data_IF_969483564756
#
_entry.id   IF_969483564756
#
_cell.length_a   1.000
_cell.length_b   1.000
_cell.length_c   1.000
_cell.angle_alpha   90.00
_cell.angle_beta   90.00
_cell.angle_gamma   90.00
#
_symmetry.space_group_name_H-M   'P 1'
#
loop_
_entity.id
_entity.type
_entity.pdbx_description
1 polymer ?
#
# COMPACT_ATOMS: atom_id res chain seq x y z
N UNK A 1 -28.74 -30.35 27.54
CA UNK A 1 -28.66 -29.68 26.01
C UNK A 1 -27.14 -29.56 26.49
N UNK A 2 -26.18 -30.48 26.00
CA UNK A 2 -24.66 -30.10 26.03
C UNK A 2 -24.58 -29.41 24.53
N UNK A 3 -24.21 -28.11 24.62
CA UNK A 3 -23.61 -26.93 24.22
C UNK A 3 -22.02 -27.25 23.91
N UNK A 4 -21.74 -28.10 22.80
CA UNK A 4 -20.39 -28.53 22.57
C UNK A 4 -20.11 -27.21 22.36
N UNK A 5 -19.19 -26.44 22.74
CA UNK A 5 -18.61 -25.25 22.36
C UNK A 5 -17.23 -25.67 21.49
N UNK A 6 -17.32 -25.61 20.15
CA UNK A 6 -16.09 -26.12 19.19
C UNK A 6 -15.17 -25.19 19.22
N UNK A 7 -14.48 -25.65 19.94
CA UNK A 7 -12.69 -24.67 20.36
C UNK A 7 -12.24 -24.38 19.26
N UNK A 8 -11.87 -23.59 18.48
CA UNK A 8 -11.44 -23.41 16.94
C UNK A 8 -10.05 -23.91 17.57
N UNK A 9 -9.70 -24.99 17.50
CA UNK A 9 -7.98 -24.86 17.73
C UNK A 9 -7.03 -24.39 16.74
N UNK A 10 -6.90 -23.35 16.43
CA UNK A 10 -5.70 -22.82 16.12
C UNK A 10 -4.25 -23.66 15.90
N UNK A 11 -3.99 -24.33 14.70
CA UNK A 11 -2.83 -24.66 14.44
C UNK A 11 -1.66 -24.39 14.76
N UNK A 12 -0.41 -24.73 15.56
CA UNK A 12 0.30 -23.83 16.34
C UNK A 12 1.69 -23.40 15.07
N UNK A 13 1.63 -24.41 14.06
CA UNK A 13 2.16 -23.77 12.76
C UNK A 13 1.57 -22.89 12.03
N UNK A 14 0.22 -22.37 11.85
CA UNK A 14 -0.98 -21.49 11.57
C UNK A 14 -0.40 -19.99 12.65
N UNK A 15 -0.54 -20.19 13.65
CA UNK A 15 -0.19 -19.48 14.53
C UNK A 15 1.40 -19.21 14.68
N UNK A 16 2.06 -19.70 14.45
CA UNK A 16 3.38 -19.66 14.06
C UNK A 16 3.74 -17.97 13.06
N UNK A 17 3.29 -19.10 11.90
CA UNK A 17 3.24 -18.01 10.71
C UNK A 17 2.70 -17.03 11.03
N UNK A 18 1.55 -16.74 11.87
CA UNK A 18 0.70 -15.08 11.28
C UNK A 18 1.62 -14.65 12.69
N UNK A 19 2.64 -14.53 13.93
CA UNK A 19 3.11 -14.60 14.92
C UNK A 19 4.59 -14.43 14.11
N UNK A 20 5.40 -14.65 12.83
CA UNK A 20 6.32 -14.11 12.33
C UNK A 20 6.36 -12.65 11.35
N UNK A 21 7.16 -11.77 11.70
CA UNK A 21 7.38 -10.67 11.06
C UNK A 21 7.97 -11.32 9.63
N UNK A 22 7.05 -10.42 8.60
CA UNK A 22 8.09 -11.05 7.00
C UNK A 22 9.16 -10.19 7.00
N UNK A 23 9.64 -12.02 6.65
CA UNK A 23 11.12 -11.98 6.77
C UNK A 23 12.03 -11.36 5.91
N UNK A 24 12.29 -10.24 5.50
CA UNK A 24 13.29 -8.96 5.05
C UNK A 24 14.92 -9.19 5.98
N UNK A 25 15.28 -10.71 6.13
CA UNK A 25 16.03 -10.72 6.81
C UNK A 25 17.32 -11.54 6.27
N UNK A 26 18.31 -11.46 5.18
CA UNK A 26 19.44 -11.77 4.81
C UNK A 26 19.19 -10.26 3.54
N UNK A 27 20.81 -9.88 3.81
CA UNK A 27 21.43 -9.10 2.75
C UNK A 27 21.15 -9.96 1.05
N UNK A 28 20.30 -9.40 0.62
CA UNK A 28 20.69 -9.97 -0.99
C UNK A 28 21.47 -9.92 -1.56
N UNK A 29 21.97 -10.71 -2.30
CA UNK A 29 23.26 -10.11 -3.48
C UNK A 29 23.06 -8.80 -3.86
N UNK A 30 24.37 -7.84 -3.82
CA UNK A 30 23.54 -6.84 -4.65
C UNK A 30 23.34 -6.87 -6.09
N UNK A 31 22.58 -7.73 -6.78
CA UNK A 31 22.79 -7.93 -8.25
C UNK A 31 21.43 -7.56 -8.73
N UNK A 32 21.02 -6.29 -9.33
CA UNK A 32 20.14 -5.96 -9.98
C UNK A 32 19.22 -7.35 -10.74
N UNK A 33 17.95 -7.72 -10.67
CA UNK A 33 17.17 -8.93 -11.11
C UNK A 33 17.39 -8.10 -12.46
N UNK A 34 18.33 -9.14 -13.25
CA UNK A 34 18.07 -8.94 -15.03
C UNK A 34 16.93 -9.22 -15.45
N UNK A 35 16.22 -8.49 -15.88
CA UNK A 35 14.77 -8.46 -15.69
C UNK A 35 13.70 -7.06 -15.93
N UNK A 36 12.99 -6.91 -16.58
CA UNK A 36 12.20 -5.30 -16.58
C UNK A 36 10.81 -5.81 -15.37
N UNK A 37 11.12 -6.74 -14.26
CA UNK A 37 10.06 -6.99 -13.16
C UNK A 37 10.40 -5.82 -12.50
N UNK A 38 9.29 -5.94 -11.77
CA UNK A 38 9.33 -4.63 -11.04
C UNK A 38 7.86 -5.32 -9.43
N UNK A 39 7.72 -4.69 -8.34
CA UNK A 39 7.02 -4.80 -7.59
C UNK A 39 5.65 -3.83 -8.10
N UNK A 40 4.31 -4.04 -7.78
CA UNK A 40 3.14 -3.72 -8.02
C UNK A 40 2.71 -3.87 -6.73
N UNK A 41 2.36 -2.33 -6.18
CA UNK A 41 0.90 -2.14 -5.40
C UNK A 41 0.00 -1.45 -5.73
N UNK A 42 -0.77 -2.33 -5.98
CA UNK A 42 -2.49 -1.70 -5.31
C UNK A 42 -3.31 -1.52 -4.43
N UNK A 43 -3.12 -0.27 -4.18
CA UNK A 43 -3.44 0.47 -3.11
C UNK A 43 -4.70 1.71 -2.78
N UNK A 44 -4.62 1.55 -1.46
CA UNK A 44 -5.74 3.15 -1.50
C UNK A 44 -5.64 3.65 -0.27
N UNK A 45 -5.52 4.69 -0.54
CA UNK A 45 -4.77 5.77 0.48
C UNK A 45 -5.60 5.90 2.07
N UNK A 46 -7.00 5.88 2.36
CA UNK A 46 -7.99 5.74 2.84
C UNK A 46 -7.75 4.21 3.55
N UNK A 47 -7.06 3.00 3.33
CA UNK A 47 -7.32 1.78 3.34
C UNK A 47 -6.08 1.69 4.69
N UNK A 48 -6.37 1.19 5.82
CA UNK A 48 -5.42 1.28 7.12
C UNK A 48 -4.45 0.28 6.65
N UNK A 49 -4.89 -1.52 6.14
CA UNK A 49 -4.13 -2.19 5.66
C UNK A 49 -3.03 -1.53 4.48
N UNK A 50 -3.68 -0.79 3.48
CA UNK A 50 -2.90 -0.33 2.62
C UNK A 50 -1.52 0.89 3.02
N UNK A 51 -1.93 0.99 4.28
CA UNK A 51 -0.83 1.55 5.06
C UNK A 51 0.56 1.15 5.69
N UNK A 52 0.07 0.00 5.85
CA UNK A 52 1.24 -1.16 6.70
C UNK A 52 1.51 -1.47 5.11
N UNK A 53 0.75 -1.81 3.73
CA UNK A 53 1.34 -2.73 2.77
C UNK A 53 2.64 -2.06 2.00
N UNK A 54 1.96 -0.33 2.02
CA UNK A 54 3.34 0.58 1.35
C UNK A 54 4.39 0.73 2.09
N UNK A 55 4.23 0.58 3.43
CA UNK A 55 5.68 0.41 3.84
C UNK A 55 6.38 -0.70 4.26
N UNK A 56 5.96 -2.08 3.75
CA UNK A 56 6.45 -3.02 3.57
C UNK A 56 7.16 -3.05 2.23
N UNK A 57 6.22 -2.51 1.19
CA UNK A 57 6.31 -2.55 0.20
C UNK A 57 7.93 -1.83 -0.37
N UNK A 58 7.69 -0.83 0.03
CA UNK A 58 9.03 0.48 0.07
C UNK A 58 9.86 -0.62 0.45
N UNK A 59 10.02 -1.08 1.89
CA UNK A 59 11.35 -1.75 2.48
C UNK A 59 12.01 -2.81 1.18
N UNK A 60 10.46 -3.74 0.70
CA UNK A 60 10.92 -4.77 0.20
C UNK A 60 11.39 -3.93 -1.42
N UNK A 61 11.13 -3.55 -1.97
CA UNK A 61 11.46 -2.91 -3.01
C UNK A 61 13.11 -2.30 -3.18
N UNK A 62 13.50 -1.54 -2.22
CA UNK A 62 14.73 -0.96 -1.69
C UNK A 62 15.41 -2.11 -1.06
N UNK A 63 15.52 -3.08 -0.60
CA UNK A 63 16.45 -4.24 -0.10
C UNK A 63 16.10 -4.91 -1.19
N UNK A 64 15.74 -5.28 -2.44
CA UNK A 64 15.61 -6.01 -3.55
C UNK A 64 16.08 -5.20 -5.21
N UNK A 65 16.30 -4.03 -4.66
CA UNK A 65 16.81 -2.93 -5.50
C UNK A 65 15.55 -3.03 -6.74
N UNK A 66 14.33 -3.20 -6.08
CA UNK A 66 13.13 -3.33 -7.30
C UNK A 66 12.73 -1.90 -7.47
N UNK A 67 12.00 -1.59 -8.85
CA UNK A 67 11.25 -0.37 -9.05
C UNK A 67 10.08 -0.93 -8.12
N UNK A 68 9.36 -0.27 -7.59
CA UNK A 68 8.17 0.01 -7.11
C UNK A 68 6.88 0.97 -7.90
N UNK A 69 6.26 0.58 -8.56
CA UNK A 69 4.96 0.88 -9.33
C UNK A 69 3.48 0.91 -8.24
N UNK A 70 3.72 2.15 -7.57
CA UNK A 70 2.37 2.26 -7.04
C UNK A 70 1.09 2.79 -7.50
N UNK A 71 0.11 1.87 -7.68
CA UNK A 71 -1.59 2.34 -8.30
C UNK A 71 -2.51 2.04 -7.27
N UNK A 72 -2.70 3.28 -7.13
CA UNK A 72 -4.19 3.73 -6.32
C UNK A 72 -5.04 3.92 -6.84
N UNK A 73 -5.90 3.23 -5.77
CA UNK A 73 -7.63 2.85 -6.57
C UNK A 73 -8.82 3.36 -5.63
N UNK A 74 -9.52 4.18 -6.02
CA UNK A 74 -10.40 4.79 -4.84
C UNK A 74 -11.13 3.44 -3.83
N UNK A 75 -11.50 4.60 -2.56
CA UNK A 75 -11.78 3.05 -1.82
C UNK A 75 -13.26 2.88 -1.97
N UNK A 76 -13.55 1.83 -1.86
CA UNK A 76 -14.80 1.15 -2.14
C UNK A 76 -15.97 1.95 -1.65
N UNK A 77 -15.63 2.75 -0.17
CA UNK A 77 -17.22 3.76 0.30
C UNK A 77 -17.44 4.58 -0.84
N UNK A 78 -16.30 5.32 -1.77
CA UNK A 78 -16.56 6.33 -2.68
C UNK A 78 -16.89 5.63 -4.22
N UNK A 79 -16.62 4.57 -4.55
CA UNK A 79 -17.70 3.76 -5.16
C UNK A 79 -19.08 2.91 -4.85
N UNK A 80 -19.61 3.64 -4.04
CA UNK A 80 -20.88 3.14 -3.07
C UNK A 80 -20.94 1.59 -2.29
N UNK A 81 -20.02 1.27 -2.29
CA UNK A 81 -20.09 0.15 -1.17
C UNK A 81 -19.82 0.38 -0.05
N UNK A 82 -20.39 0.04 0.90
CA UNK A 82 -20.88 0.16 2.18
C UNK A 82 -19.83 -0.87 2.65
N UNK A 83 -19.40 -0.10 4.08
CA UNK A 83 -18.58 -0.66 5.03
C UNK A 83 -19.55 -0.76 6.62
N UNK A 84 -19.56 -2.30 7.07
CA UNK A 84 -20.66 -2.13 8.64
C UNK A 84 -19.67 -1.45 8.87
N UNK A 85 -20.40 -0.44 10.34
CA UNK A 85 -19.77 -0.20 11.16
C UNK A 85 -18.95 -1.03 12.28
N UNK A 86 -19.27 -2.15 12.34
CA UNK A 86 -18.62 -3.19 13.14
C UNK A 86 -17.59 -3.87 12.43
N UNK A 87 -17.49 -3.89 11.49
CA UNK A 87 -16.19 -3.93 10.35
C UNK A 87 -15.06 -2.92 10.27
N UNK A 88 -15.72 -1.61 10.07
CA UNK A 88 -14.56 -0.49 10.32
C UNK A 88 -13.86 -0.64 11.82
N UNK A 89 -14.49 -0.69 12.93
CA UNK A 89 -14.27 -1.24 14.21
C UNK A 89 -12.55 -2.11 14.18
N UNK A 90 -13.43 -3.34 13.62
CA UNK A 90 -12.56 -4.72 13.92
C UNK A 90 -11.25 -4.15 12.52
N UNK A 91 -11.29 -3.23 11.12
CA UNK A 91 -10.26 -3.16 10.75
C UNK A 91 -9.17 -2.22 11.61
N UNK A 92 -9.63 -1.02 12.22
CA UNK A 92 -9.13 -0.10 13.37
C UNK A 92 -8.10 -1.08 14.23
N UNK A 93 -8.42 -1.19 14.42
CA UNK A 93 -8.01 -2.50 16.07
C UNK A 93 -7.31 -2.90 15.67
N UNK A 94 -7.52 -3.94 14.31
CA UNK A 94 -6.39 -4.86 13.86
C UNK A 94 -5.36 -4.67 13.38
N UNK A 95 -5.50 -3.64 12.79
CA UNK A 95 -4.44 -2.75 11.79
C UNK A 95 -3.44 -1.71 13.04
N UNK A 96 -4.21 -1.69 13.83
CA UNK A 96 -3.51 -1.07 15.00
C UNK A 96 -2.28 -2.15 15.92
N UNK A 97 -2.70 -4.09 15.64
CA UNK A 97 -1.88 -4.79 16.54
C UNK A 97 -1.02 -5.16 15.49
N UNK A 98 -1.17 -5.05 14.16
CA UNK A 98 -0.19 -5.32 13.04
C UNK A 98 1.09 -4.31 12.94
N UNK A 99 0.64 -2.90 13.41
CA UNK A 99 1.14 -1.79 12.98
C UNK A 99 2.07 -1.91 14.51
N UNK A 100 1.88 -1.70 15.49
CA UNK A 100 2.76 -2.35 16.59
C UNK A 100 3.70 -3.76 16.51
N UNK A 101 3.09 -4.47 15.86
CA UNK A 101 4.17 -5.78 15.49
C UNK A 101 5.15 -5.69 14.59
N UNK A 102 4.82 -5.08 13.83
CA UNK A 102 6.03 -4.15 12.42
C UNK A 102 7.00 -3.15 13.48
N UNK A 103 6.53 -2.45 14.41
CA UNK A 103 6.81 -1.04 14.94
C UNK A 103 6.90 0.08 13.96
N UNK A 104 5.57 0.14 13.41
CA UNK A 104 5.32 1.11 12.76
C UNK A 104 3.92 2.12 13.48
N UNK A 105 4.42 3.35 13.51
CA UNK A 105 3.05 4.12 14.07
C UNK A 105 1.42 4.13 13.30
N UNK A 106 0.96 4.20 14.03
CA UNK A 106 -0.26 4.13 13.80
C UNK A 106 -1.35 4.58 14.91
N UNK A 107 -2.56 5.37 14.92
CA UNK A 107 -3.58 5.42 15.44
C UNK A 107 -4.09 7.02 15.60
N UNK A 108 -3.26 8.07 15.36
CA UNK A 108 -4.20 9.19 15.40
C UNK A 108 -4.19 9.42 14.02
N UNK A 109 -5.38 8.97 13.41
CA UNK A 109 -6.17 8.43 12.31
C UNK A 109 -7.21 10.37 11.54
N UNK A 110 -6.83 10.39 10.65
CA UNK A 110 -7.37 11.43 10.24
C UNK A 110 -7.86 10.86 9.18
N UNK A 111 -9.36 10.84 9.07
CA UNK A 111 -10.38 9.63 7.84
C UNK A 111 -10.36 10.52 6.76
N UNK A 112 -9.33 10.66 5.53
CA UNK A 112 -9.30 11.17 4.45
C UNK A 112 -10.52 11.04 3.53
N UNK A 113 -11.60 10.59 3.85
CA UNK A 113 -12.36 10.49 3.04
C UNK A 113 -12.98 11.24 2.09
N UNK A 114 -13.42 11.60 0.95
CA UNK A 114 -14.15 12.58 0.25
C UNK A 114 -12.71 13.18 -0.32
N UNK A 115 -12.84 14.48 0.15
CA UNK A 115 -11.80 15.62 -0.55
C UNK A 115 -10.09 15.17 -0.01
N UNK A 116 -10.07 14.62 0.96
CA UNK A 116 -8.59 14.02 1.44
C UNK A 116 -8.45 12.88 0.47
N UNK A 117 -8.82 12.16 0.01
CA UNK A 117 -8.37 11.00 -1.12
C UNK A 117 -8.49 11.64 -2.36
N UNK A 118 -9.83 12.60 -2.72
CA UNK A 118 -9.04 13.10 -4.40
C UNK A 118 -8.16 14.16 -4.45
N UNK A 119 -8.06 15.21 -2.98
CA UNK A 119 -6.70 15.79 -3.56
C UNK A 119 -5.42 14.64 -3.58
N UNK A 120 -4.91 13.73 -2.64
CA UNK A 120 -4.40 12.73 -2.34
C UNK A 120 -4.01 12.55 -4.28
N UNK A 121 -4.47 12.19 -4.95
CA UNK A 121 -4.94 11.84 -6.80
C UNK A 121 -4.70 12.37 -7.37
N UNK A 122 -5.15 13.58 -7.23
CA UNK A 122 -4.79 14.69 -8.01
C UNK A 122 -3.41 14.78 -7.97
N UNK A 123 -3.01 15.32 -7.10
CA UNK A 123 -1.43 15.65 -6.85
C UNK A 123 -0.49 14.37 -7.39
N UNK A 124 -0.83 13.12 -7.35
CA UNK A 124 -0.17 11.87 -7.58
C UNK A 124 0.82 11.82 -9.21
N UNK A 125 -0.27 12.32 -10.05
CA UNK A 125 0.75 12.69 -11.30
C UNK A 125 1.73 13.65 -11.12
N UNK A 126 1.71 14.68 -10.72
CA UNK A 126 2.89 15.37 -10.28
C UNK A 126 3.97 15.17 -9.34
N UNK A 127 3.37 13.98 -8.07
CA UNK A 127 4.25 13.84 -7.84
C UNK A 127 5.12 12.52 -8.56
N UNK A 128 4.31 11.82 -9.38
CA UNK A 128 5.70 11.26 -10.47
C UNK A 128 6.25 11.80 -11.76
N UNK A 129 5.51 13.39 -11.63
CA UNK A 129 6.93 13.93 -12.58
C UNK A 129 7.75 14.52 -11.92
N UNK A 130 7.52 14.68 -10.87
CA UNK A 130 9.16 14.95 -9.39
C UNK A 130 9.61 13.96 -9.28
N UNK A 131 9.40 12.27 -9.81
CA UNK A 131 10.28 11.33 -8.89
C UNK A 131 10.23 10.81 -7.58
N UNK A 132 8.75 11.88 -7.32
CA UNK A 132 8.65 12.04 -5.30
C UNK A 132 7.43 11.13 -5.05
N UNK A 133 6.74 10.00 -5.93
CA UNK A 133 5.61 9.83 -5.79
C UNK A 133 5.42 8.55 -4.53
N UNK A 134 6.74 7.92 -4.20
CA UNK A 134 6.91 7.00 -3.31
C UNK A 134 6.68 7.84 -1.81
N UNK A 135 7.83 8.68 -2.04
CA UNK A 135 7.74 9.87 -0.78
C UNK A 135 6.95 10.44 -0.73
N UNK A 136 5.73 11.03 -1.41
CA UNK A 136 4.49 11.76 -1.43
C UNK A 136 3.40 10.85 -0.70
N UNK A 137 2.96 9.78 -1.83
CA UNK A 137 2.41 8.51 -1.04
C UNK A 137 2.18 8.01 0.63
N UNK A 138 3.71 8.32 1.61
CA UNK A 138 4.16 7.48 2.18
C UNK A 138 4.06 8.53 3.52
N UNK A 139 4.35 10.12 3.16
CA UNK A 139 4.39 11.41 3.42
C UNK A 139 2.24 11.67 4.10
N UNK A 140 1.72 10.73 2.74
CA UNK A 140 0.39 11.44 3.17
C UNK A 140 -0.22 10.11 3.58
N UNK A 141 0.10 9.04 3.86
CA UNK A 141 -0.35 7.72 4.12
C UNK A 141 0.36 8.09 5.72
N UNK A 142 1.16 8.41 6.23
CA UNK A 142 1.58 8.24 7.57
C UNK A 142 0.52 9.77 8.14
N UNK A 143 0.08 10.70 7.39
CA UNK A 143 0.08 12.26 7.93
C UNK A 143 -1.65 11.75 8.56
N UNK A 144 -2.30 10.69 7.86
CA UNK A 144 -3.66 10.53 7.95
C UNK A 144 -3.32 9.29 8.98
N UNK A 145 -2.92 8.37 9.02
CA UNK A 145 -2.72 7.41 9.98
C UNK A 145 -2.31 7.22 11.04
N UNK A 146 -1.39 8.22 11.01
CA UNK A 146 -0.36 8.32 12.15
C UNK A 146 -0.21 9.39 13.34
N UNK A 147 -0.27 10.91 12.52
CA UNK A 147 0.03 11.88 12.84
C UNK A 147 -1.34 13.30 12.88
N UNK A 148 -2.90 12.23 12.71
CA UNK A 148 -3.91 13.36 12.84
C UNK A 148 -4.16 14.18 11.84
N UNK A 149 -3.16 14.06 10.83
CA UNK A 149 -3.41 15.53 9.81
C UNK A 149 -4.45 15.34 9.06
N UNK A 150 -5.49 16.20 8.83
CA UNK A 150 -6.34 16.82 8.60
C UNK A 150 -5.97 17.09 6.97
N UNK A 151 -5.67 16.28 6.08
CA UNK A 151 -5.46 16.53 4.15
C UNK A 151 -6.57 17.05 3.90
N UNK A 152 -7.51 17.04 3.65
CA UNK A 152 -8.68 17.92 3.35
C UNK A 152 -8.65 18.88 3.09
N UNK A 153 -8.22 19.67 4.10
CA UNK A 153 -7.29 20.98 4.50
C UNK A 153 -6.23 21.36 3.97
N UNK A 154 -6.06 22.76 3.44
CA UNK A 154 -5.05 23.37 2.75
C UNK A 154 -3.98 23.52 3.77
N UNK A 155 -3.78 23.61 4.74
CA UNK A 155 -2.93 23.66 5.70
C UNK A 155 -2.39 22.01 5.89
N UNK A 156 -3.12 21.36 6.43
CA UNK A 156 -2.51 19.75 6.26
C UNK A 156 -2.23 19.00 4.82
N UNK A 157 -2.32 19.73 4.24
CA UNK A 157 -1.99 18.93 2.80
C UNK A 157 -0.99 20.15 2.13
N UNK A 158 -0.96 21.15 2.73
CA UNK A 158 0.50 21.88 2.20
C UNK A 158 1.91 21.17 3.01
N UNK A 159 1.95 21.14 4.29
CA UNK A 159 2.10 20.40 4.72
C UNK A 159 2.84 18.59 4.46
N UNK A 160 2.25 18.02 3.89
CA UNK A 160 2.16 17.06 2.94
C UNK A 160 3.36 17.38 2.27
N UNK A 161 2.38 18.14 1.16
CA UNK A 161 3.80 18.34 -0.06
C UNK A 161 5.12 18.73 -0.06
N UNK A 162 5.10 19.88 1.09
CA UNK A 162 6.28 20.51 1.61
C UNK A 162 7.49 19.30 1.82
N UNK A 163 6.70 18.55 2.77
CA UNK A 163 8.00 17.34 3.40
C UNK A 163 7.84 16.27 2.07
N UNK A 164 7.77 16.22 1.18
CA UNK A 164 7.59 15.43 0.11
C UNK A 164 7.99 16.03 -1.05
N UNK A 165 8.92 17.43 -0.66
CA UNK A 165 10.02 18.17 -1.55
C UNK A 165 9.05 18.92 -2.94
N UNK A 166 7.86 19.03 -2.82
CA UNK A 166 6.76 19.61 -3.71
C UNK A 166 6.66 21.03 -3.70
N UNK A 167 6.58 21.72 -4.46
CA UNK A 167 6.12 23.33 -4.88
C UNK A 167 4.43 22.89 -4.36
N UNK A 168 4.11 24.06 -3.27
CA UNK A 168 2.85 24.29 -2.79
C UNK A 168 2.07 25.19 -3.69
N UNK A 169 2.84 26.00 -4.10
CA UNK A 169 1.67 26.92 -5.01
C UNK A 169 1.50 26.31 -6.19
N UNK A 170 2.45 25.75 -6.80
CA UNK A 170 2.25 24.87 -8.07
C UNK A 170 1.07 23.91 -7.90
N UNK A 171 1.12 22.89 -6.28
CA UNK A 171 0.33 22.05 -6.45
C UNK A 171 -1.22 22.65 -6.05
N UNK A 172 -1.38 23.60 -5.88
CA UNK A 172 -2.58 24.23 -5.20
C UNK A 172 -3.22 24.74 -6.71
N UNK A 173 -2.34 25.01 -7.55
CA UNK A 173 -3.26 25.39 -8.86
C UNK A 173 -3.51 24.15 -9.89
N UNK A 174 -3.21 22.74 -9.38
CA UNK A 174 -3.51 21.82 -10.21
C UNK A 174 -4.91 21.75 -9.24
N UNK A 175 -5.01 21.33 -7.91
CA UNK A 175 -6.40 21.19 -7.11
C UNK A 175 -7.64 21.78 -8.03
N UNK A 176 -7.39 22.48 -8.62
CA UNK A 176 -8.42 23.52 -9.07
C UNK A 176 -8.93 22.99 -10.64
N UNK A 177 -7.91 22.33 -11.32
CA UNK A 177 -8.09 21.87 -12.47
C UNK A 177 -9.12 21.10 -13.21
N UNK A 178 -9.93 21.59 -13.79
CA UNK A 178 -10.84 20.59 -14.02
C UNK A 178 -9.84 19.12 -15.12
N UNK A 179 -9.22 19.14 -15.63
CA UNK A 179 -8.10 18.68 -16.62
C UNK A 179 -8.02 17.44 -15.87
N UNK A 180 -7.25 18.37 -14.29
CA UNK A 180 -6.40 17.21 -13.82
C UNK A 180 -7.59 16.08 -12.72
N UNK A 181 -8.70 16.77 -12.28
CA UNK A 181 -9.51 15.75 -11.86
C UNK A 181 -10.25 14.79 -12.56
N UNK A 182 -10.27 14.90 -14.21
CA UNK A 182 -10.87 13.81 -14.91
C UNK A 182 -9.64 12.75 -15.09
N UNK A 183 -8.20 13.14 -14.91
CA UNK A 183 -7.16 12.51 -15.10
C UNK A 183 -6.97 11.63 -14.53
N UNK A 184 -6.91 11.94 -13.04
CA UNK A 184 -7.12 10.84 -12.15
C UNK A 184 -8.18 10.46 -11.78
N UNK A 185 -9.33 10.26 -11.45
CA UNK A 185 -10.43 9.66 -12.29
C UNK A 185 -10.20 8.53 -13.05
N UNK A 186 -9.54 8.88 -14.28
CA UNK A 186 -9.21 7.88 -15.20
C UNK A 186 -8.32 6.37 -14.35
N UNK A 187 -7.14 7.26 -14.25
CA UNK A 187 -6.22 6.26 -13.98
C UNK A 187 -6.40 5.21 -13.12
N UNK A 188 -7.04 5.90 -11.54
CA UNK A 188 -7.56 5.22 -10.89
C UNK A 188 -8.61 4.04 -11.38
N UNK A 189 -9.56 4.41 -11.95
CA UNK A 189 -10.16 3.12 -12.60
C UNK A 189 -9.60 2.46 -13.37
N UNK A 190 -8.90 2.39 -14.16
CA UNK A 190 -7.79 1.86 -15.14
C UNK A 190 -7.15 1.07 -14.13
N UNK A 191 -6.53 1.56 -13.05
CA UNK A 191 -5.69 0.61 -12.15
C UNK A 191 -6.73 -0.61 -11.17
N UNK A 192 -7.87 0.32 -10.97
CA UNK A 192 -8.53 -1.12 -10.52
C UNK A 192 -9.09 -2.23 -11.60
N UNK A 193 -9.40 -1.73 -12.70
CA UNK A 193 -9.80 -2.76 -13.69
C UNK A 193 -8.47 -3.63 -14.30
N UNK A 194 -7.47 -3.22 -14.03
CA UNK A 194 -6.48 -3.81 -14.30
C UNK A 194 -6.03 -4.83 -13.00
N UNK A 195 -6.32 -4.42 -11.68
CA UNK A 195 -6.59 -5.19 -10.47
C UNK A 195 -6.90 -6.62 -10.54
N UNK A 196 -8.92 -6.13 -10.82
CA UNK A 196 -10.03 -6.98 -11.38
C UNK A 196 -9.76 -7.87 -12.29
N UNK A 197 -9.11 -7.70 -13.10
CA UNK A 197 -8.25 -8.13 -14.98
C UNK A 197 -7.78 -9.39 -14.55
N UNK A 198 -6.74 -9.07 -13.21
CA UNK A 198 -5.90 -9.90 -12.73
C UNK A 198 -6.62 -11.09 -11.74
N UNK A 199 -7.56 -10.88 -11.43
CA UNK A 199 -8.46 -11.80 -10.23
C UNK A 199 -8.17 -11.54 -9.09
N UNK A 200 -7.66 -9.96 -8.40
CA UNK A 200 -7.65 -9.36 -7.12
C UNK A 200 -8.58 -8.42 -7.14
N UNK A 201 -9.83 -7.86 -6.05
CA UNK A 201 -10.63 -7.28 -5.91
C UNK A 201 -10.47 -6.20 -4.64
N UNK A 202 -9.65 -6.27 -4.09
CA UNK A 202 -9.26 -6.10 -2.38
C UNK A 202 -7.75 -4.85 -2.41
N UNK A 203 -7.47 -4.17 -1.68
CA UNK A 203 -5.98 -3.64 -1.47
C UNK A 203 -5.88 -3.82 0.22
N UNK A 204 -4.13 -3.95 0.30
CA UNK A 204 -3.28 -3.67 -0.48
C UNK A 204 -3.27 -4.70 -1.20
N UNK A 205 -3.34 -5.11 -2.50
CA UNK A 205 -2.45 -6.07 -3.35
C UNK A 205 -1.10 -5.94 -4.07
N UNK A 206 -0.32 -7.29 -3.90
CA UNK A 206 0.98 -7.14 -4.53
C UNK A 206 1.41 -7.90 -5.76
N UNK A 207 1.80 -7.23 -6.51
CA UNK A 207 2.48 -8.33 -7.80
C UNK A 207 3.61 -8.48 -8.10
N UNK A 208 3.90 -9.15 -8.28
CA UNK A 208 5.49 -9.28 -8.94
C UNK A 208 5.84 -10.72 -9.77
N UNK A 209 5.75 -10.48 -11.46
CA UNK A 209 5.60 -11.13 -12.46
C UNK A 209 4.12 -11.77 -12.34
N UNK A 210 3.54 -12.90 -12.59
CA UNK A 210 2.32 -13.67 -12.61
C UNK A 210 2.02 -13.59 -11.37
N UNK A 211 2.32 -13.55 -10.26
CA UNK A 211 2.50 -13.83 -8.66
C UNK A 211 1.29 -12.43 -8.32
N UNK A 212 0.01 -12.67 -8.30
CA UNK A 212 -1.17 -11.65 -7.26
C UNK A 212 -1.40 -12.09 -6.02
N UNK A 213 -1.53 -11.09 -5.05
CA UNK A 213 -1.43 -11.34 -3.32
C UNK A 213 -1.83 -10.28 -3.51
N UNK A 214 -3.57 -10.72 -2.78
CA UNK A 214 -4.42 -9.45 -2.10
C UNK A 214 -3.91 -9.65 -0.17
N UNK A 215 -3.71 -8.77 0.21
CA UNK A 215 -3.11 -8.91 1.92
C UNK A 215 -1.89 -8.25 2.64
N UNK A 216 -1.75 -6.86 3.54
CA UNK A 216 -0.51 -6.50 3.61
C UNK A 216 0.63 -7.97 4.81
N UNK A 217 -0.48 -9.26 4.78
CA UNK A 217 0.12 -10.12 5.67
C UNK A 217 0.65 -10.96 4.68
N UNK A 218 0.68 -11.18 3.67
CA UNK A 218 0.83 -12.04 2.53
C UNK A 218 2.15 -11.30 1.45
N UNK A 219 2.96 -10.70 2.39
CA UNK A 219 4.53 -10.30 1.50
C UNK A 219 5.35 -10.69 1.50
N UNK A 220 5.75 -11.66 2.59
CA UNK A 220 6.44 -12.87 2.53
C UNK A 220 6.47 -13.91 1.32
N UNK A 221 5.47 -13.95 0.90
CA UNK A 221 5.14 -14.85 -0.25
C UNK A 221 5.58 -14.18 -1.49
N UNK A 222 5.34 -13.02 -1.41
CA UNK A 222 5.79 -12.04 -2.86
C UNK A 222 7.34 -12.28 -2.46
N UNK A 223 8.11 -11.65 -1.47
CA UNK A 223 9.42 -12.38 -1.00
C UNK A 223 10.22 -13.24 -1.48
N UNK A 224 9.84 -14.10 -1.21
CA UNK A 224 9.96 -15.40 -1.65
C UNK A 224 10.11 -15.86 -2.77
N UNK A 225 9.17 -15.26 -3.76
CA UNK A 225 9.37 -15.44 -5.43
C UNK A 225 10.32 -14.52 -5.82
N UNK A 226 10.62 -13.63 -5.12
CA UNK A 226 11.78 -12.63 -5.88
C UNK A 226 12.99 -13.53 -5.15
N UNK A 227 13.52 -14.19 -4.09
CA UNK A 227 14.39 -14.68 -4.00
C UNK A 227 14.60 -15.83 -4.97
N UNK A 228 13.42 -16.87 -5.38
CA UNK A 228 13.34 -17.59 -5.86
C UNK A 228 14.17 -17.58 -8.15
N UNK A 229 13.11 -16.07 -8.18
CA UNK A 229 13.43 -15.87 -9.51
C UNK A 229 15.04 -15.12 -9.43
N UNK A 230 16.09 -14.86 -8.08
CA UNK A 230 17.28 -14.50 -8.08
C UNK A 230 18.16 -15.79 -8.31
N UNK A 231 17.87 -16.64 -7.59
CA UNK A 231 18.12 -17.80 -7.54
C UNK A 231 18.95 -18.52 -8.84
N UNK A 232 17.52 -18.70 -9.64
CA UNK A 232 17.04 -19.46 -10.52
C UNK A 232 18.42 -18.44 -11.97
N UNK A 233 18.42 -17.03 -11.41
CA UNK A 233 19.23 -16.13 -12.59
C UNK A 233 20.61 -16.59 -12.51
N UNK A 234 20.98 -16.85 -10.84
CA UNK A 234 22.64 -17.07 -10.82
C UNK A 234 22.64 -18.28 -11.11
N UNK A 235 22.10 -19.33 -11.26
CA UNK A 235 22.60 -20.25 -11.47
C UNK A 235 22.55 -20.79 -13.21
N UNK A 236 21.84 -20.06 -13.86
CA UNK A 236 21.63 -19.92 -15.41
C UNK A 236 23.49 -19.35 -16.05
N UNK A 237 23.92 -19.07 -15.44
CA UNK A 237 25.18 -17.77 -15.51
C UNK A 237 26.30 -18.79 -15.56
N UNK A 238 25.76 -19.74 -14.32
CA UNK A 238 27.33 -20.44 -14.09
C UNK A 238 27.67 -22.22 -14.86
N UNK A 239 26.87 -22.13 -15.88
CA UNK A 239 27.23 -22.49 -17.12
C UNK A 239 27.60 -22.18 -18.36
#
# INVERSE_FOLDING_TARGET
>A
HNESTDEVVFNKTYIDFCQQPPLITSPGSSENPRGDKKLVLFFSIRSPYSYIGLQQAIKLAQHYQLPLDIKPILPMIMRGLLVPKVKKMYIFHDTKREAKKLGLDYGFVADPLGAGVERCYCLFSYAQSLGCEQQFILNYALAVNAQGIRAETDAGLKLIVQRSGMDWDHARTLLTSPAIDREWRQWAEDNRQQMLGQGSWGVPSFQYGELLLWGQDRIGIIEQAIREDRCNSECLFKN
#
